data_IF_884715245458
#
_entry.id   IF_884715245458
#
_cell.length_a   1.000
_cell.length_b   1.000
_cell.length_c   1.000
_cell.angle_alpha   90.00
_cell.angle_beta   90.00
_cell.angle_gamma   90.00
#
_symmetry.space_group_name_H-M   'P 1'
#
loop_
_entity.id
_entity.type
_entity.pdbx_description
1 polymer ?
#
# COMPACT_ATOMS: atom_id res chain seq x y z
N UNK A 1 15.31 -38.75 32.37
CA UNK A 1 14.17 -39.50 31.81
C UNK A 1 13.19 -37.95 31.53
N UNK A 2 13.45 -37.07 30.33
CA UNK A 2 13.21 -35.91 29.59
C UNK A 2 12.69 -36.36 28.63
N UNK A 3 10.84 -36.04 28.82
CA UNK A 3 10.00 -37.03 26.89
C UNK A 3 10.20 -35.75 26.36
N UNK A 4 11.17 -35.95 25.31
CA UNK A 4 11.30 -35.03 24.30
C UNK A 4 9.77 -34.87 23.12
N UNK A 5 9.17 -33.75 23.49
CA UNK A 5 7.86 -33.63 22.36
C UNK A 5 8.53 -32.91 21.17
N UNK A 6 8.86 -33.63 19.65
CA UNK A 6 9.32 -33.20 18.49
C UNK A 6 7.90 -33.37 18.14
N UNK A 7 8.07 -31.68 17.54
CA UNK A 7 6.88 -30.87 16.62
C UNK A 7 7.48 -31.27 15.12
N UNK A 8 6.83 -32.66 14.83
CA UNK A 8 6.94 -32.43 13.21
C UNK A 8 6.00 -32.17 12.24
N UNK A 9 6.52 -30.80 11.59
CA UNK A 9 5.94 -30.38 10.35
C UNK A 9 6.24 -30.82 9.55
N UNK A 10 5.05 -31.52 8.60
CA UNK A 10 5.00 -31.95 7.59
C UNK A 10 5.87 -30.67 6.74
N UNK A 11 6.68 -31.55 5.70
CA UNK A 11 7.07 -31.42 4.38
C UNK A 11 5.85 -31.06 3.03
N UNK A 12 5.50 -29.92 2.79
CA UNK A 12 4.84 -29.81 1.73
C UNK A 12 5.56 -29.72 0.35
N UNK A 13 6.51 -30.89 -0.21
CA UNK A 13 7.07 -30.15 -1.30
C UNK A 13 5.87 -29.89 -2.30
N UNK A 14 5.96 -28.27 -2.96
CA UNK A 14 5.34 -27.87 -4.10
C UNK A 14 6.93 -27.93 -5.10
N UNK A 15 6.68 -29.10 -6.19
CA UNK A 15 7.19 -29.46 -7.30
C UNK A 15 6.59 -28.02 -8.03
N UNK A 16 7.19 -26.94 -8.59
CA UNK A 16 6.68 -25.67 -9.23
C UNK A 16 7.77 -26.07 -10.73
N UNK A 17 7.96 -27.10 -11.63
CA UNK A 17 7.68 -27.43 -12.92
C UNK A 17 7.10 -26.25 -13.64
N UNK A 18 8.20 -25.39 -13.74
CA UNK A 18 8.57 -24.10 -14.78
C UNK A 18 8.54 -24.39 -16.21
N UNK A 19 7.39 -24.65 -17.25
CA UNK A 19 7.24 -24.39 -18.19
C UNK A 19 7.21 -23.02 -18.85
N UNK A 20 8.34 -22.51 -18.85
CA UNK A 20 9.15 -21.50 -19.93
C UNK A 20 7.89 -21.72 -21.06
N UNK A 21 7.58 -21.31 -21.68
CA UNK A 21 7.15 -21.15 -23.35
C UNK A 21 6.00 -20.30 -23.98
N UNK A 22 6.50 -19.39 -24.82
CA UNK A 22 5.83 -18.91 -25.51
C UNK A 22 4.76 -19.39 -26.15
N UNK A 23 3.78 -19.68 -27.15
CA UNK A 23 3.29 -18.51 -28.25
C UNK A 23 1.55 -18.97 -28.01
N UNK A 24 0.56 -17.95 -28.79
CA UNK A 24 0.19 -17.73 -29.72
C UNK A 24 -0.73 -16.57 -29.75
N UNK A 25 -0.92 -15.85 -30.47
CA UNK A 25 -2.40 -15.28 -30.99
C UNK A 25 -3.07 -16.28 -32.02
N UNK A 26 -4.22 -16.04 -31.90
CA UNK A 26 -5.81 -16.70 -33.04
C UNK A 26 -6.69 -15.76 -32.90
N UNK A 27 -7.07 -15.21 -33.28
CA UNK A 27 -8.05 -14.42 -33.58
C UNK A 27 -9.26 -14.88 -34.57
N UNK A 28 -10.36 -16.02 -33.95
CA UNK A 28 -11.21 -16.59 -34.43
C UNK A 28 -12.68 -15.71 -34.48
N UNK A 29 -13.01 -15.28 -35.80
CA UNK A 29 -13.90 -15.08 -35.92
C UNK A 29 -15.53 -16.18 -35.96
N UNK A 30 -16.11 -15.91 -35.64
CA UNK A 30 -17.38 -16.99 -35.43
C UNK A 30 -18.71 -16.48 -35.41
N UNK A 31 -19.32 -16.31 -36.81
CA UNK A 31 -20.42 -15.73 -36.75
C UNK A 31 -21.84 -16.60 -36.44
N UNK A 32 -22.05 -16.32 -35.52
CA UNK A 32 -24.01 -17.14 -35.50
C UNK A 32 -24.83 -16.02 -35.25
N UNK A 33 -26.06 -15.71 -36.62
CA UNK A 33 -26.76 -15.30 -36.15
C UNK A 33 -27.82 -15.83 -35.69
N UNK A 34 -28.85 -14.83 -34.95
CA UNK A 34 -29.87 -14.69 -34.88
C UNK A 34 -31.23 -15.47 -34.73
N UNK A 35 -32.37 -14.63 -34.30
CA UNK A 35 -33.04 -13.34 -34.10
C UNK A 35 -33.87 -13.21 -32.56
N UNK A 36 -33.69 -11.95 -32.11
CA UNK A 36 -35.44 -11.62 -31.77
C UNK A 36 -35.29 -10.06 -31.43
N UNK A 37 -36.86 -9.82 -32.02
CA UNK A 37 -37.10 -8.39 -32.01
C UNK A 37 -37.32 -7.63 -30.95
N UNK A 38 -36.80 -6.37 -30.78
CA UNK A 38 -37.64 -5.24 -30.61
C UNK A 38 -37.86 -3.74 -30.97
N UNK A 39 -38.65 -3.51 -31.56
CA UNK A 39 -38.37 -1.73 -32.17
C UNK A 39 -38.34 -0.83 -30.78
N UNK A 40 -37.79 0.36 -30.88
CA UNK A 40 -38.73 1.30 -30.82
C UNK A 40 -37.88 3.21 -31.18
N UNK A 41 -37.98 3.21 -32.47
CA UNK A 41 -37.47 4.56 -32.06
C UNK A 41 -38.08 5.68 -31.16
N UNK A 42 -37.47 6.82 -31.02
CA UNK A 42 -37.65 8.23 -31.00
C UNK A 42 -36.59 9.11 -31.28
N UNK A 43 -36.66 9.71 -32.47
CA UNK A 43 -35.92 10.92 -32.91
C UNK A 43 -36.45 11.96 -31.85
N UNK A 44 -34.93 12.90 -31.47
CA UNK A 44 -35.59 14.43 -31.38
C UNK A 44 -34.69 15.30 -31.82
N UNK A 45 -34.52 15.53 -32.69
CA UNK A 45 -33.57 16.88 -32.99
C UNK A 45 -33.29 18.37 -32.08
N UNK A 46 -32.39 18.51 -31.35
CA UNK A 46 -32.14 20.22 -31.82
C UNK A 46 -31.59 20.64 -30.36
N UNK A 47 -30.14 21.19 -30.53
CA UNK A 47 -29.58 22.00 -29.93
C UNK A 47 -29.50 23.36 -30.16
N UNK A 48 -30.01 24.25 -29.30
CA UNK A 48 -28.43 24.79 -28.38
C UNK A 48 -29.04 25.23 -26.89
N UNK A 49 -28.38 26.06 -25.84
CA UNK A 49 -28.04 26.99 -25.07
C UNK A 49 -27.44 26.89 -23.78
N UNK A 50 -26.25 27.34 -23.17
CA UNK A 50 -25.56 27.80 -22.29
C UNK A 50 -25.79 27.39 -21.07
N UNK A 51 -24.55 27.35 -20.35
CA UNK A 51 -24.44 27.91 -19.12
C UNK A 51 -24.63 26.90 -17.96
N UNK A 52 -23.64 26.03 -17.04
CA UNK A 52 -22.71 26.07 -15.76
C UNK A 52 -21.76 24.83 -15.88
N UNK A 53 -20.46 24.75 -15.82
CA UNK A 53 -19.81 23.78 -15.93
C UNK A 53 -19.12 24.41 -14.31
N UNK A 54 -18.48 23.85 -12.73
CA UNK A 54 -17.85 23.67 -12.43
C UNK A 54 -16.47 23.16 -13.07
N UNK A 55 -15.83 23.85 -13.64
CA UNK A 55 -14.32 23.75 -13.74
C UNK A 55 -13.62 23.14 -13.06
N UNK A 56 -13.55 22.15 -13.00
CA UNK A 56 -12.76 21.56 -11.73
C UNK A 56 -11.01 21.83 -12.88
N UNK A 57 -10.49 22.66 -12.01
CA UNK A 57 -9.20 22.64 -12.24
C UNK A 57 -8.37 22.18 -12.06
N UNK A 58 -7.76 21.08 -13.39
CA UNK A 58 -6.65 20.51 -13.91
C UNK A 58 -5.17 20.48 -12.88
N UNK A 59 -4.80 21.19 -12.42
CA UNK A 59 -4.22 21.86 -11.58
C UNK A 59 -3.48 21.03 -10.39
N UNK A 60 -4.55 20.39 -9.66
CA UNK A 60 -4.84 20.03 -8.27
C UNK A 60 -4.27 18.91 -8.55
N UNK A 61 -3.82 17.85 -9.39
CA UNK A 61 -2.98 16.32 -9.63
C UNK A 61 -1.86 16.60 -10.14
N UNK A 62 -1.59 17.70 -10.46
CA UNK A 62 0.40 17.93 -10.38
C UNK A 62 1.12 17.74 -9.73
N UNK A 63 0.81 18.49 -8.57
CA UNK A 63 1.52 18.51 -7.64
C UNK A 63 1.33 18.18 -6.40
N UNK A 64 2.13 16.68 -6.76
CA UNK A 64 2.39 15.91 -5.59
C UNK A 64 4.07 15.89 -5.12
N UNK A 65 4.66 16.83 -5.08
CA UNK A 65 6.51 16.76 -4.57
C UNK A 65 6.15 15.04 -4.20
N UNK A 66 7.53 14.61 -5.09
CA UNK A 66 8.08 13.24 -4.55
C UNK A 66 8.00 12.94 -2.66
N UNK A 67 6.81 12.48 -2.47
CA UNK A 67 6.87 12.01 -1.02
C UNK A 67 7.82 10.96 -1.06
N UNK A 68 8.96 11.52 -0.05
CA UNK A 68 9.72 9.93 0.40
C UNK A 68 9.02 8.65 1.01
N UNK A 69 9.31 7.64 -0.05
CA UNK A 69 8.92 6.45 0.53
C UNK A 69 7.92 6.30 1.87
N UNK A 70 6.34 6.69 1.50
CA UNK A 70 5.86 6.85 2.60
C UNK A 70 5.65 5.59 3.05
N UNK A 71 6.04 4.98 3.98
CA UNK A 71 6.31 4.55 5.73
C UNK A 71 5.15 3.62 5.22
N UNK A 72 5.55 2.42 4.57
CA UNK A 72 4.39 1.36 4.19
C UNK A 72 4.53 0.15 5.51
N UNK A 73 5.45 0.43 6.53
CA UNK A 73 5.86 0.11 7.87
C UNK A 73 5.96 0.31 8.75
N UNK A 74 5.55 1.16 9.06
CA UNK A 74 5.21 1.97 10.42
C UNK A 74 4.72 1.28 11.62
N UNK A 75 4.09 -0.34 11.57
CA UNK A 75 3.36 -1.11 12.49
C UNK A 75 4.81 -2.29 12.94
N UNK A 76 6.01 -1.92 12.27
CA UNK A 76 6.41 -2.91 13.36
C UNK A 76 7.68 -2.06 14.25
N UNK A 77 7.67 -2.49 15.38
CA UNK A 77 8.40 -2.17 16.16
C UNK A 77 10.28 -1.76 15.88
N UNK A 78 11.33 -0.71 15.80
CA UNK A 78 11.69 -0.58 15.27
C UNK A 78 13.03 -1.50 16.39
N UNK A 79 14.59 -1.96 15.96
CA UNK A 79 15.42 -2.25 16.78
C UNK A 79 15.55 -1.50 17.95
N UNK A 80 15.07 -0.34 17.68
CA UNK A 80 15.50 0.92 18.89
C UNK A 80 14.37 0.67 19.53
N UNK A 81 13.51 0.45 19.27
CA UNK A 81 11.89 0.38 20.12
C UNK A 81 12.18 -0.76 21.29
N UNK A 82 12.52 -1.60 20.78
CA UNK A 82 12.94 -2.74 21.16
C UNK A 82 14.00 -3.00 22.79
N UNK A 83 14.90 -2.33 22.23
CA UNK A 83 16.04 -2.10 23.06
C UNK A 83 15.61 -1.87 24.49
N UNK A 84 13.94 -0.93 24.28
CA UNK A 84 13.81 0.06 25.16
C UNK A 84 12.84 -0.93 26.56
N UNK A 85 12.65 -1.91 26.12
CA UNK A 85 11.97 -2.93 27.08
C UNK A 85 12.28 -3.70 27.82
N UNK A 86 13.63 -3.42 28.33
CA UNK A 86 14.71 -4.28 29.20
C UNK A 86 14.36 -5.72 28.92
N UNK A 87 15.23 -5.94 27.74
CA UNK A 87 14.58 -7.96 27.15
C UNK A 87 15.75 -8.68 27.80
N UNK A 88 15.89 -9.55 28.78
CA UNK A 88 16.89 -10.00 29.10
C UNK A 88 17.52 -10.87 27.41
N UNK A 89 18.62 -11.67 27.79
CA UNK A 89 19.60 -12.04 26.85
C UNK A 89 19.25 -13.25 26.18
N UNK A 90 18.20 -13.87 26.97
CA UNK A 90 17.74 -15.02 26.05
C UNK A 90 16.29 -14.27 25.11
N UNK A 91 15.31 -13.47 25.57
CA UNK A 91 14.58 -12.86 24.85
C UNK A 91 15.28 -12.19 23.85
N UNK A 92 16.31 -11.39 23.86
CA UNK A 92 16.96 -10.77 22.83
C UNK A 92 17.71 -11.87 21.82
N UNK A 93 18.10 -13.16 22.22
CA UNK A 93 18.52 -14.32 21.12
C UNK A 93 17.39 -14.83 20.46
N UNK A 94 16.13 -14.97 20.55
CA UNK A 94 15.33 -15.32 20.16
C UNK A 94 14.88 -14.48 19.38
N UNK A 95 14.33 -13.27 19.47
CA UNK A 95 14.00 -11.78 18.74
C UNK A 95 15.01 -11.51 17.48
N UNK A 96 16.00 -11.99 18.22
CA UNK A 96 17.54 -12.12 16.52
C UNK A 96 17.16 -12.91 15.55
N UNK A 97 17.11 -14.21 15.89
CA UNK A 97 16.72 -15.56 15.36
C UNK A 97 15.52 -15.21 14.98
N UNK A 98 14.31 -14.58 14.98
CA UNK A 98 13.12 -14.26 14.36
C UNK A 98 13.47 -13.44 13.56
N UNK A 99 14.10 -12.08 13.28
CA UNK A 99 14.12 -11.26 12.26
C UNK A 99 15.23 -11.60 11.78
N UNK A 100 16.07 -12.46 11.57
CA UNK A 100 17.23 -12.48 10.54
C UNK A 100 16.30 -14.02 9.88
N UNK A 101 15.88 -14.79 10.44
CA UNK A 101 15.04 -15.82 9.55
C UNK A 101 14.12 -15.16 8.73
N UNK A 102 12.71 -14.13 9.05
CA UNK A 102 12.17 -13.17 8.35
C UNK A 102 13.00 -12.22 6.91
N UNK A 103 13.94 -11.80 7.32
CA UNK A 103 14.55 -10.46 6.96
C UNK A 103 14.93 -10.47 5.64
N UNK A 104 15.57 -11.70 5.04
CA UNK A 104 15.55 -11.83 3.69
C UNK A 104 14.25 -11.80 2.89
N UNK A 105 13.23 -12.88 3.03
CA UNK A 105 12.07 -12.74 2.36
C UNK A 105 11.29 -11.59 2.41
N UNK A 106 11.11 -10.96 3.78
CA UNK A 106 11.10 -9.35 3.78
C UNK A 106 11.52 -8.51 2.68
N UNK A 107 13.12 -8.26 2.53
CA UNK A 107 13.26 -7.58 1.49
C UNK A 107 13.10 -7.67 -0.33
N UNK A 108 13.25 -8.80 -0.25
CA UNK A 108 12.78 -9.45 -1.76
C UNK A 108 11.86 -8.85 -1.90
N UNK A 109 10.29 -9.34 -0.78
CA UNK A 109 9.13 -8.43 -1.34
C UNK A 109 8.78 -7.42 -1.44
N UNK A 110 9.80 -6.39 -0.56
CA UNK A 110 10.56 -5.41 -0.74
C UNK A 110 10.18 -5.12 -2.15
N UNK A 111 11.63 -4.98 -2.24
CA UNK A 111 12.09 -4.69 -3.98
C UNK A 111 11.01 -4.86 -4.83
N UNK A 112 10.45 -6.68 -5.21
CA UNK A 112 9.44 -6.52 -5.63
C UNK A 112 8.35 -5.79 -5.40
N UNK A 113 7.97 -5.38 -4.89
CA UNK A 113 6.43 -4.37 -4.08
C UNK A 113 7.26 -3.26 -5.23
N UNK A 114 8.51 -2.56 -4.94
CA UNK A 114 9.04 -1.06 -5.28
C UNK A 114 9.11 -1.40 -6.47
N UNK A 115 10.06 -2.59 -7.24
CA UNK A 115 9.52 -2.41 -8.71
C UNK A 115 8.40 -2.90 -9.27
N UNK A 116 7.38 -3.30 -8.45
CA UNK A 116 6.66 -3.51 -9.67
C UNK A 116 5.23 -2.32 -9.40
N UNK A 117 5.42 -1.57 -8.66
CA UNK A 117 5.15 0.20 -8.14
C UNK A 117 5.60 0.69 -9.42
N UNK A 118 7.11 0.39 -9.85
CA UNK A 118 7.47 1.82 -10.74
C UNK A 118 7.40 1.24 -11.86
N UNK A 119 7.19 -0.01 -12.33
CA UNK A 119 6.53 -0.27 -13.40
C UNK A 119 4.65 -0.38 -13.43
N UNK A 120 4.40 -0.11 -12.85
CA UNK A 120 2.89 0.83 -13.07
C UNK A 120 2.65 1.58 -13.45
N UNK A 121 3.44 2.75 -12.39
CA UNK A 121 3.66 4.31 -13.41
C UNK A 121 4.19 4.51 -14.43
N UNK A 122 4.79 3.52 -14.82
CA UNK A 122 5.40 3.41 -15.94
C UNK A 122 4.09 2.92 -17.47
N UNK A 123 3.67 2.24 -16.86
CA UNK A 123 2.88 2.02 -18.00
C UNK A 123 1.04 2.66 -18.04
N UNK A 124 1.39 3.74 -16.64
CA UNK A 124 0.04 4.81 -16.45
C UNK A 124 0.46 6.09 -17.33
N UNK A 125 1.63 6.04 -17.60
CA UNK A 125 2.28 6.99 -18.44
C UNK A 125 2.43 6.86 -19.84
N UNK A 126 2.31 5.27 -20.33
CA UNK A 126 2.71 5.08 -21.13
C UNK A 126 1.57 4.63 -22.13
N UNK A 127 1.54 3.94 -23.23
CA UNK A 127 -0.15 3.41 -24.48
C UNK A 127 0.27 2.21 -24.00
N UNK A 128 0.61 1.72 -22.69
CA UNK A 128 -0.12 0.09 -22.39
C UNK A 128 -1.66 0.11 -22.29
N UNK A 129 -2.16 -1.15 -22.79
CA UNK A 129 -3.57 -1.03 -22.78
C UNK A 129 -4.24 -1.46 -21.51
N UNK A 130 -5.50 -1.17 -20.94
CA UNK A 130 -6.03 -0.75 -19.91
C UNK A 130 -5.77 -2.51 -18.72
N UNK A 131 -5.83 -3.36 -19.73
CA UNK A 131 -5.92 -4.82 -19.44
C UNK A 131 -4.31 -5.11 -18.53
N UNK A 132 -3.53 -4.75 -19.43
CA UNK A 132 -1.89 -5.10 -18.85
C UNK A 132 -2.09 -4.07 -17.55
N UNK A 133 -2.37 -3.01 -17.73
CA UNK A 133 -2.61 -2.26 -16.21
C UNK A 133 -2.95 -2.81 -15.12
N UNK A 134 -4.52 -3.27 -15.75
CA UNK A 134 -5.33 -4.19 -14.33
C UNK A 134 -4.19 -4.82 -13.84
N UNK A 135 -3.56 -6.57 -14.83
CA UNK A 135 -3.12 -7.39 -14.63
C UNK A 135 -1.58 -6.44 -13.83
N UNK A 136 -1.38 -5.48 -13.76
CA UNK A 136 0.14 -4.91 -13.07
C UNK A 136 -0.39 -4.83 -11.83
N UNK A 137 -1.51 -4.13 -11.79
CA UNK A 137 -1.97 -3.51 -10.44
C UNK A 137 -2.40 -4.65 -9.83
N UNK A 138 -2.87 -5.92 -10.03
CA UNK A 138 -3.46 -7.10 -9.06
C UNK A 138 -1.90 -7.80 -8.32
N UNK A 139 -1.18 -7.71 -9.34
CA UNK A 139 0.06 -8.17 -9.10
C UNK A 139 0.89 -7.23 -7.91
N UNK A 140 0.58 -5.88 -7.84
CA UNK A 140 0.86 -5.14 -6.81
C UNK A 140 0.49 -4.95 -5.62
N UNK A 141 -1.03 -5.40 -5.95
CA UNK A 141 -2.22 -5.53 -4.34
C UNK A 141 -1.52 -6.99 -3.66
N UNK A 142 -0.78 -8.24 -4.59
CA UNK A 142 -0.74 -9.51 -4.10
C UNK A 142 0.27 -9.81 -3.20
N UNK A 143 1.73 -8.66 -3.62
CA UNK A 143 2.81 -8.54 -3.11
C UNK A 143 2.57 -7.49 -2.11
N UNK A 144 1.72 -6.70 -1.87
CA UNK A 144 1.84 -5.84 -0.53
C UNK A 144 0.74 -7.07 0.63
N UNK A 145 0.05 -7.12 0.11
CA UNK A 145 -0.96 -8.52 0.65
C UNK A 145 0.08 -9.24 1.53
N UNK A 146 1.56 -9.99 0.67
CA UNK A 146 2.19 -10.66 1.16
C UNK A 146 2.92 -10.49 2.10
N UNK A 147 3.49 -9.56 1.58
CA UNK A 147 4.61 -8.55 2.98
C UNK A 147 3.81 -7.85 4.20
N UNK A 148 2.33 -7.66 4.27
CA UNK A 148 1.55 -7.30 5.39
C UNK A 148 1.45 -8.39 6.08
N UNK A 149 1.41 -10.01 5.17
CA UNK A 149 1.12 -11.19 6.05
C UNK A 149 2.66 -11.29 6.55
N UNK A 150 3.58 -11.32 5.88
CA UNK A 150 4.93 -11.44 6.91
C UNK A 150 5.57 -11.15 8.17
N UNK A 151 4.81 -9.28 7.71
CA UNK A 151 5.03 -8.43 9.16
C UNK A 151 4.33 -8.79 10.44
N UNK A 152 2.81 -8.98 9.89
CA UNK A 152 1.91 -9.91 10.98
C UNK A 152 2.44 -11.46 11.59
N UNK A 153 2.52 -12.39 10.67
CA UNK A 153 3.31 -13.26 11.19
C UNK A 153 4.61 -13.00 11.92
N UNK A 154 5.78 -12.25 12.11
CA UNK A 154 6.85 -11.71 12.31
C UNK A 154 6.60 -11.02 13.46
N UNK A 155 5.14 -10.07 13.51
CA UNK A 155 4.55 -9.51 15.19
C UNK A 155 4.14 -11.06 15.90
N UNK A 156 3.92 -11.68 15.70
CA UNK A 156 2.87 -12.87 15.94
C UNK A 156 4.10 -13.28 16.82
N UNK A 157 5.33 -13.65 16.16
CA UNK A 157 6.31 -14.64 16.95
C UNK A 157 6.74 -13.71 17.62
N UNK A 158 7.34 -12.57 17.47
CA UNK A 158 7.75 -11.88 18.78
C UNK A 158 6.44 -11.54 19.95
N UNK A 159 5.16 -11.45 19.73
CA UNK A 159 4.30 -11.54 20.72
C UNK A 159 4.50 -12.85 21.53
N UNK A 160 4.74 -13.99 21.03
CA UNK A 160 4.81 -15.16 21.92
C UNK A 160 6.42 -15.42 22.76
N UNK A 161 7.35 -14.05 22.35
CA UNK A 161 8.60 -14.20 23.57
C UNK A 161 8.69 -13.24 24.25
N UNK A 162 8.10 -11.85 23.94
CA UNK A 162 7.65 -10.58 25.30
C UNK A 162 6.58 -11.62 25.92
N UNK A 163 6.80 -10.68 27.28
CA UNK A 163 6.09 -10.91 28.99
C UNK A 163 4.20 -9.49 28.73
N UNK A 164 3.20 -10.37 29.23
CA UNK A 164 2.45 -9.05 29.17
C UNK A 164 2.71 -7.37 29.25
N UNK A 165 3.39 -7.34 30.41
CA UNK A 165 4.00 -6.24 30.57
C UNK A 165 4.64 -5.53 29.65
N UNK A 166 5.43 -6.65 29.23
CA UNK A 166 6.48 -5.90 27.99
C UNK A 166 5.91 -5.61 26.66
N UNK A 167 4.62 -6.32 26.17
CA UNK A 167 3.83 -6.36 25.14
C UNK A 167 2.95 -4.61 25.65
N UNK A 168 2.51 -4.29 26.56
CA UNK A 168 1.66 -2.64 26.90
C UNK A 168 3.04 -1.99 27.19
N UNK A 169 3.84 -2.26 27.53
CA UNK A 169 4.95 -0.84 27.35
C UNK A 169 5.33 -0.65 25.69
N UNK A 170 5.54 -2.05 24.99
CA UNK A 170 5.67 -1.78 23.85
C UNK A 170 4.51 -1.19 22.62
N UNK A 171 3.54 -0.92 23.42
CA UNK A 171 1.94 -0.57 22.43
C UNK A 171 2.36 0.90 22.96
N UNK A 172 2.14 1.09 24.37
CA UNK A 172 2.73 2.58 24.88
C UNK A 172 4.22 3.38 23.86
N UNK A 173 5.29 2.61 23.94
CA UNK A 173 6.34 3.30 22.76
C UNK A 173 5.24 3.60 21.54
N UNK A 174 4.92 2.80 20.30
CA UNK A 174 4.24 3.03 19.46
C UNK A 174 3.08 4.02 19.48
N UNK A 175 2.10 4.55 20.58
CA UNK A 175 1.48 5.32 20.44
C UNK A 175 2.31 6.55 20.26
N UNK A 176 3.04 6.45 21.35
CA UNK A 176 4.03 7.61 21.58
C UNK A 176 5.03 8.38 20.16
N UNK A 177 5.19 7.31 19.68
CA UNK A 177 5.75 7.46 18.76
C UNK A 177 5.27 7.26 16.83
N UNK A 178 3.43 7.02 17.15
CA UNK A 178 2.96 7.54 15.92
C UNK A 178 3.20 9.35 15.75
N UNK A 179 3.57 9.90 14.25
CA UNK A 179 3.92 10.70 14.08
C UNK A 179 2.50 11.47 14.23
N UNK A 180 1.77 12.66 14.73
CA UNK A 180 0.77 13.41 15.19
C UNK A 180 0.74 14.14 13.77
N UNK A 181 0.32 13.32 12.79
CA UNK A 181 0.29 14.03 11.56
C UNK A 181 -0.92 14.40 11.65
N UNK A 182 -1.98 14.05 12.00
CA UNK A 182 -3.30 15.21 12.38
C UNK A 182 -3.59 16.27 12.44
N UNK A 183 -2.24 16.79 13.92
CA UNK A 183 -2.22 18.23 14.15
C UNK A 183 -1.13 19.39 13.62
N UNK A 184 -0.13 18.66 12.82
CA UNK A 184 0.73 19.61 12.09
C UNK A 184 0.13 19.99 11.09
N UNK A 185 -0.53 18.95 10.11
CA UNK A 185 -1.00 19.16 8.96
C UNK A 185 -2.43 20.70 9.04
N UNK A 186 -3.25 20.58 10.01
CA UNK A 186 -4.47 21.03 10.41
C UNK A 186 -3.92 22.00 10.58
N UNK A 187 -2.88 22.49 12.13
CA UNK A 187 -2.57 24.14 12.52
C UNK A 187 -1.42 24.79 11.12
N UNK A 188 -0.79 24.41 10.50
CA UNK A 188 -0.02 24.64 9.38
C UNK A 188 -1.24 25.65 8.22
N UNK A 189 -2.20 24.26 7.96
CA UNK A 189 -3.42 25.15 7.25
C UNK A 189 -4.17 26.26 7.47
N UNK A 190 -4.66 25.87 9.14
CA UNK A 190 -5.13 26.80 9.80
C UNK A 190 -4.33 28.22 9.99
N UNK A 191 -3.16 28.47 10.17
CA UNK A 191 -2.32 29.24 10.56
C UNK A 191 -2.00 30.18 8.73
N UNK A 192 -1.77 29.74 7.43
CA UNK A 192 -1.91 30.11 6.69
C UNK A 192 -3.11 30.43 6.13
N UNK A 193 -4.10 29.89 6.43
CA UNK A 193 -5.53 30.79 5.99
C UNK A 193 -5.87 31.99 7.31
N UNK A 194 -5.54 31.68 8.76
CA UNK A 194 -5.42 33.17 9.45
C UNK A 194 -4.48 34.34 8.50
N UNK A 195 -2.74 34.16 8.62
CA UNK A 195 -1.94 34.64 7.76
C UNK A 195 -2.62 35.18 6.67
N UNK A 196 -3.36 34.84 5.62
CA UNK A 196 -3.81 35.58 4.51
C UNK A 196 -5.26 36.35 4.45
N UNK A 197 -5.74 36.17 5.55
CA UNK A 197 -6.92 36.97 5.94
C UNK A 197 -6.49 38.53 6.84
N UNK A 198 -5.59 38.03 7.64
CA UNK A 198 -4.38 39.48 8.13
C UNK A 198 -3.72 40.45 6.69
N UNK A 199 -3.44 39.84 5.68
CA UNK A 199 -2.97 40.49 4.81
C UNK A 199 -3.93 41.11 3.86
N UNK A 200 -5.43 40.45 3.74
CA UNK A 200 -6.25 41.05 2.88
C UNK A 200 -7.04 41.79 3.71
N UNK A 201 -6.90 42.09 4.77
CA UNK A 201 -8.04 43.27 5.83
C UNK A 201 -6.63 44.49 5.56
N UNK A 202 -5.59 44.08 5.55
CA UNK A 202 -4.66 45.59 5.52
C UNK A 202 -4.62 46.22 4.29
N UNK A 203 -4.84 45.07 3.16
CA UNK A 203 -4.96 46.32 1.92
C UNK A 203 -6.46 47.05 1.58
N UNK A 204 -7.19 46.69 2.34
CA UNK A 204 -8.81 47.06 2.51
C UNK A 204 -8.79 48.63 3.15
N UNK A 205 -7.47 48.47 4.15
CA UNK A 205 -7.27 50.28 4.72
C UNK A 205 -6.60 51.24 3.79
N UNK A 206 -6.67 51.02 2.88
CA UNK A 206 -5.76 51.79 1.75
C UNK A 206 -6.31 52.22 0.56
N UNK A 207 -8.03 51.99 0.66
CA UNK A 207 -8.40 52.63 -0.55
C UNK A 207 -9.76 53.75 -0.06
#
# INVERSE_FOLDING_TARGET
MFKSKVFQYGAIAVAIIATSGAIWASNTNLKSQSPAQSQTQSQINSQPSAENKPELDPDILAQAPNRPDRDENTNMPSGRMLKQLNLSTEQLQKLKTIRERDLVRIRELAQQSRQAHKELRDLLAGTASSDTIRVKHNQVINLQQELQKQHFERMLAMREILTPQQRSQLNDILQKNRPDRMKEGIRDRLKNRMQKRLDDMGDRSVM
#
